data_IF_274570305541
#
_entry.id   IF_274570305541
#
_cell.length_a   1.000
_cell.length_b   1.000
_cell.length_c   1.000
_cell.angle_alpha   90.00
_cell.angle_beta   90.00
_cell.angle_gamma   90.00
#
_symmetry.space_group_name_H-M   'P 1'
#
loop_
_entity.id
_entity.type
_entity.pdbx_description
1 polymer ?
#
# COMPACT_ATOMS: atom_id res chain seq x y z
N UNK A 1 4.77 13.06 24.67
CA UNK A 1 3.81 12.40 24.30
C UNK A 1 3.77 11.52 23.02
N UNK A 2 4.49 10.52 23.14
CA UNK A 2 5.18 9.59 22.02
C UNK A 2 3.95 9.33 21.28
N UNK A 3 4.00 9.29 19.76
CA UNK A 3 3.11 9.16 18.78
C UNK A 3 3.58 7.38 18.39
N UNK A 4 2.52 6.51 19.11
CA UNK A 4 2.98 4.96 18.98
C UNK A 4 2.61 5.61 17.89
N UNK A 5 3.98 4.68 16.86
CA UNK A 5 4.91 4.26 15.30
C UNK A 5 3.60 2.68 15.75
N UNK A 6 2.16 2.58 15.62
CA UNK A 6 1.83 1.37 15.16
C UNK A 6 1.96 0.86 13.84
N UNK A 7 2.99 0.24 13.62
CA UNK A 7 3.09 -0.48 12.38
C UNK A 7 2.35 -0.82 11.20
N UNK A 8 2.50 -0.65 9.87
CA UNK A 8 1.31 -1.56 9.27
C UNK A 8 2.13 -2.71 10.00
N UNK A 9 1.23 -3.86 9.48
CA UNK A 9 1.66 -5.36 9.88
C UNK A 9 2.10 -5.62 8.46
N UNK A 10 3.24 -6.07 8.64
CA UNK A 10 4.07 -7.15 7.51
C UNK A 10 3.20 -7.85 6.92
N UNK A 11 3.21 -7.44 5.16
CA UNK A 11 2.50 -8.24 4.59
C UNK A 11 3.81 -9.58 4.34
N UNK A 12 2.55 -10.35 4.09
CA UNK A 12 3.15 -11.90 4.00
C UNK A 12 3.00 -12.45 2.85
N UNK A 13 3.63 -13.42 2.50
CA UNK A 13 3.77 -14.28 1.12
C UNK A 13 2.42 -14.74 0.95
N UNK A 14 1.66 -14.96 1.88
CA UNK A 14 0.29 -15.76 1.67
C UNK A 14 -1.01 -14.39 1.03
N UNK A 15 -0.60 -12.91 2.26
CA UNK A 15 -1.67 -11.84 1.51
C UNK A 15 -0.97 -11.50 -0.21
N UNK A 16 0.14 -11.48 -0.35
CA UNK A 16 0.32 -11.70 -1.83
C UNK A 16 -0.16 -12.31 -2.91
N UNK A 17 -0.20 -13.74 -2.18
CA UNK A 17 -1.05 -14.36 -3.57
C UNK A 17 -2.35 -14.25 -3.68
N UNK A 18 -2.69 -14.41 -2.25
CA UNK A 18 -4.31 -13.86 -2.49
C UNK A 18 -4.80 -12.76 -3.28
N UNK A 19 -3.83 -11.32 -3.22
CA UNK A 19 -3.99 -10.09 -3.70
C UNK A 19 -3.55 -10.63 -5.31
N UNK A 20 -2.93 -11.45 -5.44
CA UNK A 20 -2.17 -11.65 -6.93
C UNK A 20 -3.79 -12.27 -7.71
N UNK A 21 -4.00 -13.68 -6.82
CA UNK A 21 -5.52 -13.84 -7.10
C UNK A 21 -6.31 -13.08 -7.62
N UNK A 22 -6.58 -12.46 -6.16
CA UNK A 22 -7.89 -11.29 -6.67
C UNK A 22 -7.53 -10.22 -8.13
N UNK A 23 -6.52 -10.09 -8.21
CA UNK A 23 -5.96 -9.14 -9.53
C UNK A 23 -5.89 -10.16 -11.17
N UNK A 24 -6.13 -11.14 -10.93
CA UNK A 24 -5.51 -11.51 -11.83
C UNK A 24 -4.39 -11.77 -12.50
N UNK A 25 -3.37 -11.02 -11.56
CA UNK A 25 -1.90 -10.97 -12.02
C UNK A 25 -0.90 -11.84 -11.47
N UNK A 26 -0.64 -13.17 -12.23
CA UNK A 26 0.05 -14.08 -11.71
C UNK A 26 1.54 -13.62 -11.52
N UNK A 27 2.02 -14.62 -9.96
CA UNK A 27 3.61 -13.95 -9.75
C UNK A 27 4.46 -15.07 -10.26
N UNK A 28 5.89 -14.65 -10.79
CA UNK A 28 6.74 -15.17 -11.11
C UNK A 28 7.18 -16.30 -9.79
N UNK A 29 7.27 -17.39 -9.93
CA UNK A 29 7.61 -18.60 -8.67
C UNK A 29 8.56 -17.95 -8.10
N UNK A 30 8.64 -18.19 -6.66
CA UNK A 30 9.46 -17.50 -5.96
C UNK A 30 9.42 -16.09 -5.77
N UNK A 31 8.86 -15.17 -6.43
CA UNK A 31 8.53 -13.66 -5.83
C UNK A 31 7.85 -13.06 -5.26
N UNK A 32 6.91 -13.75 -4.29
CA UNK A 32 6.27 -13.68 -3.22
C UNK A 32 6.99 -13.23 -1.77
N UNK A 33 7.99 -13.66 -1.73
CA UNK A 33 8.58 -13.03 -0.73
C UNK A 33 9.15 -11.38 -1.23
N UNK A 34 9.87 -11.66 -2.10
CA UNK A 34 10.40 -9.90 -2.28
C UNK A 34 9.14 -9.44 -2.77
N UNK A 35 8.16 -9.44 -2.99
CA UNK A 35 7.10 -8.52 -3.26
C UNK A 35 6.49 -8.01 -1.77
N UNK A 36 6.01 -9.18 -1.15
CA UNK A 36 5.84 -8.59 0.25
C UNK A 36 6.59 -7.74 0.92
N UNK A 37 8.15 -7.51 0.88
CA UNK A 37 8.97 -6.98 1.20
C UNK A 37 8.46 -5.02 1.17
N UNK A 38 8.37 -5.79 -0.42
CA UNK A 38 8.54 -4.15 -1.60
C UNK A 38 6.86 -3.35 -1.00
N UNK A 39 5.97 -4.12 -1.03
CA UNK A 39 4.52 -3.69 -0.70
C UNK A 39 4.52 -3.46 1.25
N UNK A 40 5.33 -3.93 1.46
CA UNK A 40 5.57 -3.42 3.32
C UNK A 40 6.24 -2.31 3.46
N UNK A 41 6.84 -2.28 2.17
CA UNK A 41 7.74 -0.43 2.65
C UNK A 41 6.99 0.66 1.72
N UNK A 42 6.18 0.33 0.36
CA UNK A 42 5.23 1.28 0.10
C UNK A 42 3.77 1.54 1.31
N UNK A 43 3.62 0.51 2.01
CA UNK A 43 2.16 0.76 2.88
C UNK A 43 3.35 1.86 3.89
N UNK A 44 4.51 1.85 4.70
CA UNK A 44 4.81 2.38 5.43
C UNK A 44 5.07 4.41 5.18
N UNK A 45 5.16 4.61 3.49
CA UNK A 45 5.35 5.19 3.04
C UNK A 45 3.72 6.00 3.18
N UNK A 46 3.00 4.78 2.68
CA UNK A 46 1.39 5.61 2.56
C UNK A 46 0.66 5.69 3.95
N UNK A 47 1.30 5.75 4.92
CA UNK A 47 0.44 5.87 6.08
C UNK A 47 1.21 7.45 6.48
N UNK A 48 1.87 8.11 6.15
CA UNK A 48 2.13 9.70 5.64
C UNK A 48 1.39 10.09 5.18
N UNK A 49 0.89 9.91 3.92
CA UNK A 49 -0.51 10.38 3.20
C UNK A 49 -1.68 10.08 4.02
N UNK A 50 -1.87 8.81 4.73
CA UNK A 50 -3.26 8.69 5.12
C UNK A 50 -3.43 9.50 6.80
N UNK A 51 -2.54 10.08 7.50
CA UNK A 51 -2.52 10.88 8.47
C UNK A 51 -2.38 12.28 8.09
N UNK A 52 -2.54 12.48 7.04
CA UNK A 52 -2.99 13.96 6.78
C UNK A 52 -3.93 14.88 6.77
N UNK A 53 -4.52 15.43 7.82
CA UNK A 53 -5.72 16.15 7.42
C UNK A 53 -6.46 16.48 6.11
N UNK A 54 -7.69 16.19 5.52
CA UNK A 54 -8.13 16.09 4.04
C UNK A 54 -9.22 17.26 4.68
N UNK A 55 -9.41 17.90 4.05
CA UNK A 55 -10.44 19.35 4.18
C UNK A 55 -11.93 18.49 3.64
N UNK A 56 -12.96 18.61 4.25
CA UNK A 56 -13.90 18.06 3.35
C UNK A 56 -14.46 18.08 2.06
N UNK A 57 -14.03 19.45 1.76
CA UNK A 57 -14.02 20.31 0.06
C UNK A 57 -12.96 19.43 -0.32
N UNK A 58 -12.03 18.51 -0.73
CA UNK A 58 -10.90 18.38 -1.10
C UNK A 58 -11.65 18.02 -2.32
N UNK A 59 -10.74 18.16 -3.44
CA UNK A 59 -10.98 17.02 -4.52
C UNK A 59 -10.03 16.75 -5.24
N UNK A 60 -10.19 15.73 -5.86
CA UNK A 60 -8.64 14.89 -7.01
C UNK A 60 -7.94 15.78 -7.43
N UNK A 61 -6.86 16.04 -7.84
CA UNK A 61 -6.02 16.51 -8.67
C UNK A 61 -6.72 16.41 -10.15
N UNK A 62 -6.64 17.78 -10.72
CA UNK A 62 -7.51 17.33 -11.82
C UNK A 62 -6.45 17.30 -13.17
N UNK A 63 -7.29 15.90 -14.10
CA UNK A 63 -6.47 15.40 -14.69
C UNK A 63 -6.84 16.17 -15.96
N UNK A 64 -5.55 16.09 -16.68
CA UNK A 64 -5.79 17.58 -18.31
C UNK A 64 -6.25 16.90 -18.92
N UNK A 65 -7.53 17.40 -19.51
CA UNK A 65 -8.32 17.05 -20.67
C UNK A 65 -7.83 18.15 -21.87
N UNK A 66 -7.70 17.20 -23.17
CA UNK A 66 -7.27 18.38 -24.19
C UNK A 66 -8.77 18.53 -24.69
#
# INVERSE_FOLDING_TARGET
>A
MGLSCGAYPAVTEADIERLAGLLGLPLEPGSAASVAEQLTGLLSFARLFAEFPLPDEVEPAPIFRP
#
